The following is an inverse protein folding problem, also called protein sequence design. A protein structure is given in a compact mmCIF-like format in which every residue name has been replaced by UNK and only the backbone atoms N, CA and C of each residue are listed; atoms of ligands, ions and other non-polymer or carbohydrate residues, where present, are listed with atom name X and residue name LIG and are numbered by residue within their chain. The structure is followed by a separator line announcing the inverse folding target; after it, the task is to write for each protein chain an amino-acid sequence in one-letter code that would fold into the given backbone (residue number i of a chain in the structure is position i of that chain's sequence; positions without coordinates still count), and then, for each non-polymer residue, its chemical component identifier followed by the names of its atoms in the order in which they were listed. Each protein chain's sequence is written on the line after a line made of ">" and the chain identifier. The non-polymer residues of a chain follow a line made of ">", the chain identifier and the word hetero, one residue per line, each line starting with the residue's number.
data_IF_502210574080
#
_entry.id   IF_502210574080
#
_cell.length_a   1.000
_cell.length_b   1.000
_cell.length_c   1.000
_cell.angle_alpha   90.00
_cell.angle_beta   90.00
_cell.angle_gamma   90.00
#
_symmetry.space_group_name_H-M   'P 1'
#
loop_
_entity.id
_entity.type
_entity.pdbx_description
1 polymer ?
#
# COMPACT_ATOMS: atom_id res chain seq x y z
N UNK A 1 -21.38 -10.61 1.09
CA UNK A 1 -20.49 -9.57 1.39
C UNK A 1 -21.27 -8.60 1.57
N UNK A 2 -21.26 -7.78 3.15
CA UNK A 2 -22.40 -6.23 3.69
C UNK A 2 -21.84 -5.21 3.26
N UNK A 3 -23.08 -4.35 3.09
CA UNK A 3 -23.23 -3.09 2.85
C UNK A 3 -22.00 -2.14 3.17
N UNK A 4 -21.28 -1.38 2.72
CA UNK A 4 -20.45 -0.04 3.63
C UNK A 4 -21.35 0.61 4.35
N UNK A 5 -20.81 0.75 5.56
CA UNK A 5 -21.35 2.08 6.07
C UNK A 5 -20.47 3.38 5.50
N UNK A 6 -21.19 4.76 5.62
CA UNK A 6 -21.17 5.96 5.26
C UNK A 6 -19.46 6.16 5.66
N UNK A 7 -19.56 5.73 6.44
CA UNK A 7 -18.23 5.85 7.10
C UNK A 7 -16.96 5.27 7.08
N UNK A 8 -17.28 3.87 6.52
CA UNK A 8 -16.26 2.71 5.66
C UNK A 8 -16.02 3.41 4.18
N UNK A 9 -17.39 3.84 3.87
CA UNK A 9 -17.28 4.54 2.40
C UNK A 9 -16.27 5.65 2.34
N UNK A 10 -16.45 6.97 2.97
CA UNK A 10 -15.53 8.18 3.15
C UNK A 10 -14.10 8.24 3.70
N UNK A 11 -14.21 6.98 4.85
CA UNK A 11 -12.51 6.07 4.64
C UNK A 11 -11.81 5.23 3.33
N UNK A 12 -12.72 4.69 2.67
CA UNK A 12 -12.31 4.04 1.91
C UNK A 12 -11.60 4.79 0.31
N UNK A 13 -12.35 5.92 0.54
CA UNK A 13 -12.25 6.95 -0.53
C UNK A 13 -10.90 7.80 -0.31
N UNK A 14 -10.73 8.42 1.25
CA UNK A 14 -9.56 8.83 1.63
C UNK A 14 -8.26 7.75 1.63
N UNK A 15 -8.43 6.47 1.87
CA UNK A 15 -7.50 5.48 1.75
C UNK A 15 -6.83 5.24 0.70
N UNK A 16 -7.69 5.11 -0.43
CA UNK A 16 -7.52 5.14 -2.13
C UNK A 16 -6.66 6.44 -2.56
N UNK A 17 -6.68 7.75 -1.77
CA UNK A 17 -5.90 8.72 -2.04
C UNK A 17 -4.47 8.67 -1.76
N UNK A 18 -4.63 7.82 -0.48
CA UNK A 18 -3.19 7.81 -0.24
C UNK A 18 -2.45 6.93 -0.61
N UNK A 19 -2.79 5.75 -0.92
CA UNK A 19 -2.09 4.65 -1.42
C UNK A 19 -1.59 5.03 -3.19
N UNK A 20 -2.68 5.84 -3.55
CA UNK A 20 -2.36 6.69 -4.89
C UNK A 20 -1.09 7.72 -4.38
N UNK A 21 -1.16 8.32 -3.64
CA UNK A 21 0.17 9.33 -3.42
C UNK A 21 1.52 8.62 -3.46
N UNK A 22 1.41 7.22 -2.42
CA UNK A 22 2.17 6.13 -1.73
C UNK A 22 2.98 5.31 -3.73
N UNK A 23 2.15 4.98 -4.27
CA UNK A 23 2.38 4.56 -5.70
C UNK A 23 3.16 5.46 -6.04
N UNK A 24 2.99 6.82 -6.49
CA UNK A 24 3.56 7.81 -7.43
C UNK A 24 4.94 8.30 -6.83
N UNK A 25 5.26 7.81 -5.36
CA UNK A 25 6.06 8.63 -4.13
C UNK A 25 7.17 7.28 -4.78
N UNK A 26 6.64 5.87 -4.66
CA UNK A 26 7.77 4.52 -4.70
C UNK A 26 7.57 4.56 -6.19
N UNK A 27 7.55 4.81 -7.47
CA UNK A 27 7.59 4.89 -8.51
C UNK A 27 8.93 6.47 -8.79
N UNK A 28 8.63 7.20 -8.11
CA UNK A 28 9.48 7.74 -7.97
C UNK A 28 10.89 7.74 -7.29
N UNK A 29 11.02 6.77 -6.29
CA UNK A 29 11.72 6.07 -5.65
C UNK A 29 12.57 5.08 -6.43
N UNK A 30 12.10 4.67 -7.54
CA UNK A 30 12.63 3.56 -8.33
C UNK A 30 13.36 4.25 -9.06
N UNK A 31 13.42 5.62 -9.65
CA UNK A 31 13.33 6.28 -10.43
C UNK A 31 14.67 6.88 -9.69
N UNK A 32 14.75 7.03 -8.51
CA UNK A 32 16.01 7.57 -7.58
C UNK A 32 16.97 6.08 -8.11
N UNK A 33 16.30 5.33 -7.72
CA UNK A 33 17.37 3.94 -7.11
C UNK A 33 18.40 3.70 -9.18
N UNK A 34 17.45 4.04 -10.04
CA UNK A 34 18.19 4.13 -11.70
C UNK A 34 19.32 5.15 -12.02
N UNK A 35 18.92 6.22 -11.32
CA UNK A 35 19.80 7.23 -11.15
C UNK A 35 21.20 7.50 -10.52
N UNK A 36 21.01 6.60 -9.51
CA UNK A 36 22.15 6.22 -8.23
C UNK A 36 22.26 6.98 -6.95
N UNK A 37 20.77 8.02 -7.30
CA UNK A 37 20.13 8.89 -6.17
C UNK A 37 19.57 8.05 -4.81
N UNK A 38 20.31 6.83 -4.45
CA UNK A 38 19.86 5.99 -3.56
C UNK A 38 19.73 6.10 -1.82
N UNK A 39 19.81 6.97 -1.46
CA UNK A 39 19.77 7.44 -0.08
C UNK A 39 18.18 8.44 -0.13
N UNK A 40 18.25 9.19 -1.52
CA UNK A 40 16.82 10.06 -1.76
C UNK A 40 15.64 8.96 -1.81
N UNK A 41 15.96 8.05 -2.57
CA UNK A 41 15.26 6.84 -2.79
C UNK A 41 14.78 6.45 -1.61
N UNK A 42 15.56 5.88 -0.59
CA UNK A 42 15.47 5.24 0.57
C UNK A 42 14.55 5.87 1.62
N UNK A 43 14.88 7.48 1.15
CA UNK A 43 14.18 8.58 2.77
C UNK A 43 12.55 8.48 2.05
N UNK A 44 12.02 8.50 0.99
CA UNK A 44 11.03 8.86 -0.10
C UNK A 44 10.42 7.61 0.83
N UNK A 45 10.77 6.52 -0.12
CA UNK A 45 10.09 5.26 0.27
C UNK A 45 9.83 4.77 1.68
N UNK A 46 11.17 4.89 2.53
CA UNK A 46 10.90 4.95 3.86
C UNK A 46 9.41 5.88 4.79
N UNK A 47 9.78 7.23 4.49
CA UNK A 47 8.67 8.06 5.06
C UNK A 47 7.25 7.24 4.37
N UNK A 48 7.09 7.76 3.25
CA UNK A 48 5.59 7.36 2.63
C UNK A 48 5.20 6.19 3.27
N UNK A 49 6.16 5.19 3.53
CA UNK A 49 5.90 4.14 3.75
C UNK A 49 5.42 3.73 5.66
N UNK A 50 5.88 4.68 6.17
CA UNK A 50 5.61 5.20 7.51
C UNK A 50 4.96 5.28 7.52
N UNK A 51 3.93 6.10 6.74
CA UNK A 51 2.74 6.25 6.77
C UNK A 51 1.50 5.63 6.89
N UNK A 52 2.00 4.23 5.80
CA UNK A 52 1.09 3.84 5.93
C UNK A 52 0.95 1.94 7.27
N UNK A 53 1.85 2.38 7.96
CA UNK A 53 2.07 1.44 9.49
C UNK A 53 0.12 1.49 10.27
N UNK A 54 -0.01 2.88 10.19
CA UNK A 54 -1.25 2.50 11.09
C UNK A 54 -2.60 1.94 10.34
N UNK A 55 -2.40 1.18 9.15
CA UNK A 55 -2.98 0.92 8.17
C UNK A 55 -2.56 -0.41 8.41
N UNK A 56 -2.51 -1.17 9.33
CA UNK A 56 -1.85 -2.81 9.89
C UNK A 56 -3.27 -3.64 9.27
N UNK A 57 -2.83 -5.43 8.87
CA UNK A 57 -4.09 -6.22 9.64
C UNK A 57 -5.17 -5.77 10.57
N UNK A 58 -4.56 -5.65 11.88
CA UNK A 58 -5.35 -5.63 12.49
C UNK A 58 -5.98 -4.11 13.12
N UNK A 59 -5.47 -3.51 11.71
CA UNK A 59 -6.14 -2.18 11.88
C UNK A 59 -8.33 -2.31 12.16
N UNK A 60 -8.63 -2.22 13.22
CA UNK A 60 -10.16 -2.25 13.46
C UNK A 60 -10.90 -1.73 12.37
N UNK A 61 -10.44 -0.61 11.48
CA UNK A 61 -11.54 -0.39 10.34
C UNK A 61 -11.16 -0.85 8.91
N UNK A 62 -9.82 -1.12 8.62
CA UNK A 62 -10.17 -1.88 7.61
C UNK A 62 -9.95 -3.67 8.36
N UNK A 63 -10.38 -4.09 9.11
CA UNK A 63 -10.41 -5.56 9.19
C UNK A 63 -12.25 -5.13 9.44
N UNK A 64 -13.00 -4.60 9.67
CA UNK A 64 -14.12 -4.19 9.46
C UNK A 64 -15.10 -4.47 7.90
N UNK A 65 -13.78 -3.78 6.65
CA UNK A 65 -14.30 -3.96 5.30
C UNK A 65 -13.54 -4.93 5.19
N UNK A 66 -12.81 -5.61 5.20
CA UNK A 66 -12.06 -6.97 4.19
C UNK A 66 -12.53 -7.85 4.87
N UNK A 67 -13.19 -8.40 6.48
CA UNK A 67 -13.85 -9.63 6.89
C UNK A 67 -14.59 -10.27 5.95
N UNK A 68 -13.84 -11.35 6.06
CA UNK A 68 -14.54 -12.59 5.13
C UNK A 68 -14.82 -12.41 3.70
N UNK A 69 -13.87 -11.91 3.29
CA UNK A 69 -13.27 -11.49 2.24
C UNK A 69 -11.87 -11.86 2.01
N UNK A 70 -11.33 -13.41 1.55
CA UNK A 70 -10.12 -13.80 1.82
C UNK A 70 -9.33 -13.26 0.71
N UNK A 71 -9.64 -12.84 -0.14
CA UNK A 71 -8.95 -12.21 -1.09
C UNK A 71 -8.14 -10.89 -1.27
N UNK A 72 -9.10 -10.69 -0.20
CA UNK A 72 -9.08 -9.16 0.13
C UNK A 72 -7.92 -8.93 1.54
N UNK A 73 -8.29 -9.89 2.31
CA UNK A 73 -7.29 -10.19 3.41
C UNK A 73 -5.72 -10.72 3.09
N UNK A 74 -5.72 -11.49 2.24
CA UNK A 74 -4.46 -12.26 1.84
C UNK A 74 -3.86 -10.82 0.82
N UNK A 75 -4.25 -9.88 -0.21
CA UNK A 75 -3.64 -8.86 -0.41
C UNK A 75 -3.33 -8.28 0.60
N UNK A 76 -3.76 -7.05 1.45
CA UNK A 76 -3.71 -6.49 2.45
C UNK A 76 -2.49 -7.07 3.00
N UNK A 77 -2.44 -8.65 3.70
CA UNK A 77 -1.47 -8.80 4.27
C UNK A 77 0.29 -9.09 3.67
N UNK A 78 0.29 -9.27 2.31
CA UNK A 78 1.12 -9.58 1.15
C UNK A 78 1.57 -7.47 1.14
N UNK A 79 0.62 -7.06 1.22
CA UNK A 79 1.06 -5.28 1.04
C UNK A 79 1.51 -4.89 2.09
N UNK A 80 1.19 -5.58 3.45
CA UNK A 80 1.59 -5.20 4.36
C UNK A 80 2.98 -5.12 4.76
N UNK A 81 3.40 -6.17 4.48
CA UNK A 81 4.52 -6.55 4.73
C UNK A 81 6.03 -6.38 3.58
N UNK A 82 5.62 -5.65 2.81
CA UNK A 82 6.25 -4.68 1.28
C UNK A 82 6.04 -3.67 2.19
N UNK A 83 5.29 -2.79 2.71
CA UNK A 83 5.70 -1.58 3.67
C UNK A 83 6.27 -1.54 5.12
N UNK A 84 6.03 -2.87 5.52
CA UNK A 84 7.15 -2.49 6.66
C UNK A 84 8.39 -3.05 6.51
N UNK A 85 9.07 -3.21 5.41
CA UNK A 85 10.52 -3.56 4.60
C UNK A 85 10.69 -2.29 4.14
N UNK A 86 10.00 -1.63 3.62
CA UNK A 86 10.33 0.04 3.07
C UNK A 86 10.00 0.91 3.79
N UNK A 87 9.73 0.57 5.29
CA UNK A 87 9.46 1.89 6.42
C UNK A 87 10.54 1.88 6.59
N UNK A 88 11.78 0.42 7.12
CA UNK A 88 12.81 0.04 7.60
C UNK A 88 13.85 0.68 6.98
N UNK A 89 13.97 1.16 5.59
CA UNK A 89 14.91 1.65 4.85
C UNK A 89 15.71 2.68 4.99
N UNK A 90 15.39 2.96 5.73
CA UNK A 90 16.50 4.03 6.74
C UNK A 90 17.32 3.46 7.57
N UNK A 91 16.97 2.71 8.02
CA UNK A 91 17.66 2.05 9.28
C UNK A 91 18.74 0.67 9.05
N UNK A 92 17.56 0.15 7.78
CA UNK A 92 18.17 -1.20 7.60
C UNK A 92 17.92 -1.25 5.92
N UNK A 93 19.32 -0.56 4.89
CA UNK A 93 19.03 -0.14 3.72
C UNK A 93 19.55 -1.85 3.21
N UNK A 94 18.78 -2.05 2.31
CA UNK A 94 19.06 -2.78 1.25
C UNK A 94 20.32 -2.75 0.06
N UNK A 95 21.00 -3.98 0.06
CA UNK A 95 22.10 -3.65 -1.24
C UNK A 95 22.23 -3.45 -1.95
N UNK A 96 23.02 -2.71 -2.89
CA UNK A 96 23.02 -1.49 -4.04
C UNK A 96 22.30 -2.42 -5.01
N UNK A 97 21.26 -2.10 -6.19
CA UNK A 97 20.80 -2.86 -7.04
C UNK A 97 19.70 -3.62 -6.71
N UNK A 98 19.25 -3.95 -5.42
CA UNK A 98 18.14 -4.60 -4.74
C UNK A 98 17.34 -4.29 -4.35
N UNK A 99 17.56 -2.51 -4.51
CA UNK A 99 16.49 -1.35 -3.81
C UNK A 99 15.32 -1.63 -4.99
N UNK A 100 15.80 -1.16 -6.17
CA UNK A 100 15.09 -1.06 -7.29
C UNK A 100 14.08 -2.15 -7.74
N UNK A 101 14.85 -3.74 -7.93
CA UNK A 101 14.26 -5.02 -7.24
C UNK A 101 12.92 -5.37 -6.97
N UNK A 102 13.42 -4.51 -5.32
CA UNK A 102 12.27 -4.63 -4.26
C UNK A 102 10.68 -3.96 -4.85
N UNK A 103 11.47 -2.90 -5.12
CA UNK A 103 10.35 -1.51 -5.52
C UNK A 103 9.74 -2.17 -6.77
N UNK A 104 10.07 -2.71 -8.05
CA UNK A 104 9.54 -2.87 -8.70
C UNK A 104 8.82 -4.37 -9.14
N UNK A 105 9.42 -5.49 -8.18
CA UNK A 105 8.64 -6.84 -8.43
C UNK A 105 7.96 -7.06 -7.03
N UNK A 106 7.95 -6.15 -5.77
CA UNK A 106 7.05 -6.26 -4.55
C UNK A 106 6.62 -5.40 -4.25
N UNK A 107 7.24 -4.45 -4.04
CA UNK A 107 6.18 -2.93 -3.39
C UNK A 107 5.07 -2.74 -4.56
N UNK A 108 5.57 -2.12 -5.85
CA UNK A 108 4.34 -1.99 -6.49
C UNK A 108 3.56 -2.30 -6.89
N UNK A 109 3.92 -4.09 -7.23
CA UNK A 109 2.76 -5.58 -7.69
C UNK A 109 1.95 -5.28 -6.61
N UNK A 110 2.63 -5.79 -5.18
CA UNK A 110 1.30 -5.69 -4.24
C UNK A 110 0.62 -4.21 -3.84
N UNK A 111 1.13 -2.98 -3.90
CA UNK A 111 0.39 -1.56 -3.52
C UNK A 111 -0.77 -1.93 -4.56
N UNK A 112 -0.09 -1.81 -5.80
CA UNK A 112 -1.36 -2.14 -7.13
C UNK A 112 -2.59 -3.05 -7.13
N UNK A 113 -1.90 -4.73 -6.94
CA UNK A 113 -2.99 -5.55 -6.00
C UNK A 113 -4.09 -5.46 -5.37
N UNK A 114 -3.34 -4.56 -4.38
CA UNK A 114 -4.46 -3.73 -2.96
C UNK A 114 -5.15 -2.95 -3.36
N UNK A 115 -4.78 -2.08 -3.81
CA UNK A 115 -5.63 -1.04 -4.52
C UNK A 115 -6.86 -1.47 -5.38
N UNK A 116 -6.29 -2.20 -6.11
CA UNK A 116 -8.02 -2.50 -7.20
C UNK A 116 -8.63 -3.38 -6.45
N UNK A 117 -8.49 -4.28 -5.63
CA UNK A 117 -9.32 -4.73 -3.93
C UNK A 117 -10.22 -3.71 -3.15
N UNK A 118 -9.26 -2.40 -2.80
CA UNK A 118 -10.08 -1.27 -2.55
C UNK A 118 -11.12 -0.98 -3.29
N UNK A 119 -10.70 -0.61 -4.75
CA UNK A 119 -11.33 0.02 -5.39
C UNK A 119 -12.71 -0.83 -5.91
N UNK A 120 -12.70 -2.10 -6.03
CA UNK A 120 -13.39 -2.93 -6.20
C UNK A 120 -14.57 -3.30 -5.45
N UNK A 121 -13.89 -3.13 -3.84
CA UNK A 121 -15.26 -2.84 -2.10
C UNK A 121 -15.80 -1.63 -2.83
N UNK A 122 -15.15 -0.77 -3.19
CA UNK A 122 -16.17 0.48 -3.31
C UNK A 122 -16.72 0.75 -4.75
N UNK A 123 -16.75 -0.31 -5.82
CA UNK A 123 -17.50 0.14 -6.84
C UNK A 123 -19.03 -0.91 -6.39
N UNK A 124 -18.78 -2.04 -5.59
CA UNK A 124 -19.49 -2.90 -5.12
C UNK A 124 -20.76 -2.02 -4.52
N UNK A 125 -20.32 -0.82 -4.45
CA UNK A 125 -21.58 0.26 -4.17
C UNK A 125 -22.78 0.88 -4.46
N UNK A 126 -22.23 0.34 -6.23
CA UNK A 126 -23.59 0.92 -7.10
C UNK A 126 -24.04 -0.27 -7.63
N UNK A 127 -24.03 -1.32 -7.54
CA UNK A 127 -24.98 -2.34 -8.51
C UNK A 127 -26.37 -3.04 -7.98
N UNK A 128 -26.58 -2.12 -6.63
CA UNK A 128 -27.66 -2.70 -5.88
C UNK A 128 -28.53 -1.81 -5.31
N UNK A 129 -28.72 -0.30 -6.19
CA UNK A 129 -29.79 0.60 -6.23
C UNK A 129 -30.57 0.55 -7.47
#
# INVERSE_FOLDING_TARGET
>A
MEKLTEKQRVFLTQYEGLLQEVEEAAVYAGDCYVRGDEDIGDRLLASVSKGLLPYHPENMTLVSIVTGDREMEEALAAHFQTVQTAASLEEDPAPEGQRYYFVQEFFLPRLKAWREQIEKRRRDLHAAD
#
